data_IF_338063523620
#
_entry.id   IF_338063523620
#
_cell.length_a   1.000
_cell.length_b   1.000
_cell.length_c   1.000
_cell.angle_alpha   90.00
_cell.angle_beta   90.00
_cell.angle_gamma   90.00
#
_symmetry.space_group_name_H-M   'P 1'
#
loop_
_entity.id
_entity.type
_entity.pdbx_description
1 polymer ?
#
# COMPACT_ATOMS: atom_id res chain seq x y z
N UNK A 1 -4.38 37.37 3.26
CA UNK A 1 -4.13 37.23 1.04
C UNK A 1 -5.85 37.62 0.67
N UNK A 2 -5.46 38.05 0.04
CA UNK A 2 -6.43 38.56 -1.28
C UNK A 2 -7.69 37.32 -1.95
N UNK A 3 -9.02 37.30 -1.77
CA UNK A 3 -9.63 36.56 -2.63
C UNK A 3 -9.74 36.90 -3.82
N UNK A 4 -9.53 36.42 -4.81
CA UNK A 4 -9.97 36.42 -6.05
C UNK A 4 -10.80 35.81 -6.70
N UNK A 5 -12.53 36.57 -6.46
CA UNK A 5 -13.73 35.77 -8.09
C UNK A 5 -13.02 35.36 -9.32
N UNK A 6 -13.37 34.40 -9.25
CA UNK A 6 -13.04 33.93 -10.95
C UNK A 6 -14.60 33.17 -11.21
N UNK A 7 -15.04 34.46 -12.72
CA UNK A 7 -16.26 33.72 -13.18
C UNK A 7 -16.01 32.39 -14.05
N UNK A 8 -17.01 31.78 -13.95
CA UNK A 8 -17.25 30.82 -14.81
C UNK A 8 -17.90 30.96 -15.79
N UNK A 9 -17.23 30.64 -16.85
CA UNK A 9 -17.87 30.25 -18.56
C UNK A 9 -18.75 29.46 -18.76
N UNK A 10 -19.85 28.93 -18.47
CA UNK A 10 -19.97 27.27 -19.36
C UNK A 10 -20.54 27.43 -20.79
N UNK A 11 -19.68 26.47 -21.96
CA UNK A 11 -19.67 26.12 -23.01
C UNK A 11 -20.44 24.86 -22.96
N UNK A 12 -21.68 24.37 -23.18
CA UNK A 12 -22.42 23.45 -23.37
C UNK A 12 -21.92 22.87 -25.02
N UNK A 13 -21.73 21.60 -25.39
CA UNK A 13 -21.68 21.03 -26.59
C UNK A 13 -22.49 19.53 -26.50
N UNK A 14 -23.28 19.62 -27.72
CA UNK A 14 -24.46 18.66 -27.25
C UNK A 14 -23.42 17.41 -28.90
N UNK A 15 -23.40 16.15 -28.72
CA UNK A 15 -22.91 15.17 -29.72
C UNK A 15 -23.70 14.38 -29.53
N UNK A 16 -24.94 14.24 -30.61
CA UNK A 16 -25.26 12.43 -30.45
C UNK A 16 -25.01 12.05 -31.30
N UNK A 17 -24.58 10.47 -31.20
CA UNK A 17 -24.22 9.52 -32.39
C UNK A 17 -25.20 8.49 -31.66
N UNK A 18 -25.89 7.58 -32.85
CA UNK A 18 -26.43 6.61 -32.69
C UNK A 18 -25.82 5.51 -33.82
N UNK A 19 -25.42 4.01 -33.49
CA UNK A 19 -25.51 3.08 -34.77
C UNK A 19 -25.11 1.83 -33.67
N UNK A 20 -25.87 0.69 -33.38
CA UNK A 20 -26.44 -0.45 -34.40
C UNK A 20 -24.98 -0.72 -35.43
N UNK A 21 -24.78 -2.25 -35.48
CA UNK A 21 -25.44 -3.48 -35.35
C UNK A 21 -24.59 -5.05 -35.15
N UNK A 22 -24.98 -5.70 -34.95
CA UNK A 22 -24.71 -7.17 -34.98
C UNK A 22 -23.99 -7.65 -36.51
N UNK A 23 -22.51 -8.43 -35.86
CA UNK A 23 -22.82 -10.06 -36.81
C UNK A 23 -21.51 -10.84 -36.33
N UNK A 24 -22.32 -11.82 -36.42
CA UNK A 24 -21.66 -13.70 -35.59
C UNK A 24 -21.63 -13.96 -36.49
N UNK A 25 -20.12 -14.75 -36.74
CA UNK A 25 -19.69 -15.42 -38.04
C UNK A 25 -20.03 -17.16 -37.19
N UNK A 26 -20.38 -17.91 -37.78
CA UNK A 26 -20.88 -19.48 -38.17
C UNK A 26 -20.01 -21.01 -38.08
N UNK A 27 -20.14 -21.38 -37.11
CA UNK A 27 -19.02 -22.72 -36.82
C UNK A 27 -19.07 -23.66 -37.80
N UNK A 28 -18.63 -24.52 -38.76
CA UNK A 28 -18.30 -25.41 -39.08
C UNK A 28 -18.10 -26.60 -38.38
N UNK A 29 -18.19 -28.20 -38.69
CA UNK A 29 -18.39 -29.02 -37.63
C UNK A 29 -17.85 -30.28 -37.32
N UNK A 30 -17.55 -30.58 -36.18
CA UNK A 30 -17.11 -31.81 -35.46
C UNK A 30 -16.17 -32.82 -36.50
N UNK A 31 -15.23 -32.91 -36.42
CA UNK A 31 -14.61 -34.46 -37.45
C UNK A 31 -13.75 -34.93 -35.88
N UNK A 32 -14.30 -36.72 -36.06
CA UNK A 32 -13.55 -37.20 -34.80
C UNK A 32 -12.54 -38.33 -35.41
N UNK A 33 -11.28 -38.23 -34.80
CA UNK A 33 -10.38 -39.30 -34.62
C UNK A 33 -9.47 -39.12 -33.33
N UNK A 34 -9.14 -40.47 -32.91
CA UNK A 34 -8.21 -41.41 -32.76
C UNK A 34 -6.74 -40.82 -31.49
N UNK A 35 -6.95 -41.15 -30.60
CA UNK A 35 -6.21 -41.21 -29.42
C UNK A 35 -4.80 -41.41 -29.86
N UNK A 36 -4.18 -40.09 -29.29
CA UNK A 36 -2.35 -40.20 -28.62
C UNK A 36 -2.35 -40.24 -27.47
N UNK A 37 -1.17 -40.70 -27.03
CA UNK A 37 -0.83 -40.61 -25.70
C UNK A 37 -0.03 -39.12 -25.30
N UNK A 38 -1.55 -38.34 -24.72
CA UNK A 38 -0.60 -37.23 -24.30
C UNK A 38 0.16 -37.03 -22.96
N UNK A 39 1.30 -36.01 -22.54
CA UNK A 39 1.49 -35.61 -21.74
C UNK A 39 0.88 -34.66 -21.09
N UNK A 40 0.65 -34.38 -19.45
CA UNK A 40 0.11 -34.19 -18.73
C UNK A 40 -0.70 -32.43 -18.90
N UNK A 41 -2.23 -32.52 -19.49
CA UNK A 41 -2.92 -31.31 -20.03
C UNK A 41 -2.90 -30.73 -18.75
N UNK A 42 -2.36 -29.42 -19.31
CA UNK A 42 -3.07 -28.46 -18.15
C UNK A 42 -4.81 -28.43 -17.82
N UNK A 43 -4.90 -28.34 -16.64
CA UNK A 43 -6.54 -28.79 -16.19
C UNK A 43 -7.10 -27.09 -16.58
N UNK A 44 -7.91 -27.09 -17.18
CA UNK A 44 -8.75 -25.59 -17.58
C UNK A 44 -8.55 -24.83 -16.59
N UNK A 45 -8.20 -23.85 -15.93
CA UNK A 45 -8.09 -22.61 -15.10
C UNK A 45 -9.67 -22.40 -15.26
N UNK A 46 -10.39 -23.35 -13.98
CA UNK A 46 -11.89 -23.42 -13.69
C UNK A 46 -12.47 -21.94 -12.95
N UNK A 47 -13.18 -21.90 -13.71
CA UNK A 47 -13.59 -20.12 -13.71
C UNK A 47 -13.55 -20.04 -12.09
N UNK A 48 -12.52 -18.65 -11.94
CA UNK A 48 -12.54 -18.60 -9.96
C UNK A 48 -14.00 -18.34 -9.58
N UNK A 49 -14.38 -18.69 -8.92
CA UNK A 49 -15.79 -18.08 -8.41
C UNK A 49 -15.86 -16.53 -8.03
N UNK A 50 -16.39 -15.64 -8.34
CA UNK A 50 -16.01 -14.09 -8.80
C UNK A 50 -17.46 -13.65 -7.65
N UNK A 51 -16.76 -13.21 -6.31
CA UNK A 51 -17.28 -13.06 -5.33
C UNK A 51 -17.92 -11.63 -5.96
N UNK A 52 -19.29 -11.15 -5.54
CA UNK A 52 -19.73 -9.94 -5.86
C UNK A 52 -19.02 -8.74 -4.86
N UNK A 53 -18.35 -8.06 -5.21
CA UNK A 53 -17.84 -7.37 -4.35
C UNK A 53 -18.64 -6.11 -4.03
N UNK A 54 -19.14 -5.82 -2.99
CA UNK A 54 -20.32 -4.65 -3.00
C UNK A 54 -19.30 -3.48 -3.52
N UNK A 55 -20.49 -2.67 -4.26
CA UNK A 55 -20.11 -1.40 -4.68
C UNK A 55 -19.91 -0.43 -3.64
N UNK A 56 -18.82 0.28 -3.35
CA UNK A 56 -18.84 1.47 -2.40
C UNK A 56 -20.08 2.12 -2.87
N UNK A 57 -21.02 2.77 -1.41
CA UNK A 57 -21.98 3.95 -1.77
C UNK A 57 -21.23 5.42 -2.25
N UNK A 58 -21.85 5.86 -3.26
CA UNK A 58 -21.48 7.50 -3.81
C UNK A 58 -20.11 8.37 -2.59
N UNK A 59 -19.70 8.48 -2.76
CA UNK A 59 -18.29 9.51 -1.67
C UNK A 59 -17.79 8.57 -0.47
N UNK A 60 -18.03 7.59 -0.18
CA UNK A 60 -17.39 6.40 0.77
C UNK A 60 -15.86 6.52 0.19
N UNK A 61 -14.88 6.78 0.99
CA UNK A 61 -13.63 7.37 1.14
C UNK A 61 -12.80 6.53 2.40
N UNK A 62 -13.56 5.81 3.32
CA UNK A 62 -13.09 5.02 4.35
C UNK A 62 -13.54 4.09 4.38
N UNK A 63 -12.97 2.94 4.75
CA UNK A 63 -13.29 1.57 5.53
C UNK A 63 -12.99 1.31 6.49
N UNK A 64 -13.21 -0.17 7.69
CA UNK A 64 -12.43 -0.37 8.45
C UNK A 64 -11.77 -1.93 7.81
N UNK A 65 -10.42 -1.61 8.19
CA UNK A 65 -9.65 -3.07 7.70
C UNK A 65 -9.65 -3.96 9.38
N UNK A 66 -9.97 -5.36 8.62
CA UNK A 66 -10.07 -6.21 9.94
C UNK A 66 -9.10 -7.16 9.82
N UNK A 67 -9.03 -8.20 9.10
CA UNK A 67 -7.88 -9.29 8.32
C UNK A 67 -7.35 -9.34 7.28
N UNK A 68 -5.99 -9.95 7.36
CA UNK A 68 -5.50 -10.32 6.03
C UNK A 68 -5.47 -12.06 6.10
N UNK A 69 -6.12 -12.83 5.17
CA UNK A 69 -5.35 -13.97 4.94
C UNK A 69 -4.52 -14.06 3.74
N UNK A 70 -3.76 -15.10 4.22
CA UNK A 70 -2.97 -15.91 2.98
C UNK A 70 -2.29 -16.92 2.77
N UNK A 71 -1.97 -17.34 1.45
CA UNK A 71 -1.10 -18.25 1.33
C UNK A 71 -2.78 -19.35 0.47
N UNK A 72 -2.40 -20.49 0.20
CA UNK A 72 -3.38 -21.44 -0.18
C UNK A 72 -4.80 -21.93 0.48
N UNK A 73 -5.87 -21.37 -0.68
CA UNK A 73 -7.19 -21.43 0.21
C UNK A 73 -7.45 -19.94 0.95
N UNK A 74 -6.58 -18.76 1.22
CA UNK A 74 -6.97 -17.48 1.75
C UNK A 74 -8.14 -17.02 0.59
N UNK A 75 -9.07 -17.08 0.07
CA UNK A 75 -10.14 -16.71 -0.53
C UNK A 75 -10.81 -17.34 0.41
N UNK A 76 -11.03 -18.67 0.34
CA UNK A 76 -11.88 -19.06 1.04
C UNK A 76 -12.12 -19.18 2.67
N UNK A 77 -10.87 -18.72 3.31
CA UNK A 77 -11.32 -18.53 4.73
C UNK A 77 -11.81 -17.20 4.69
N UNK A 78 -11.30 -16.44 4.07
CA UNK A 78 -11.71 -14.77 4.02
C UNK A 78 -13.16 -14.69 4.19
N UNK A 79 -14.13 -15.82 2.80
CA UNK A 79 -15.27 -16.05 3.36
C UNK A 79 -16.25 -16.48 4.23
N UNK A 80 -15.40 -18.14 4.64
CA UNK A 80 -15.77 -18.48 5.99
C UNK A 80 -16.16 -17.96 7.10
N UNK A 81 -14.66 -16.46 7.13
CA UNK A 81 -14.80 -15.76 8.22
C UNK A 81 -16.10 -14.80 7.81
N UNK A 82 -16.11 -14.26 6.72
CA UNK A 82 -17.41 -13.29 6.13
C UNK A 82 -18.75 -13.82 6.77
N UNK A 83 -18.93 -15.14 6.36
CA UNK A 83 -20.37 -15.37 6.43
C UNK A 83 -20.01 -15.76 7.96
N UNK A 84 -19.35 -16.24 8.86
CA UNK A 84 -19.05 -16.78 10.42
C UNK A 84 -19.75 -15.31 11.16
N UNK A 85 -19.80 -13.85 10.45
CA UNK A 85 -19.55 -12.56 11.03
C UNK A 85 -20.91 -12.26 10.64
N UNK A 86 -21.61 -12.53 9.92
CA UNK A 86 -22.59 -11.75 9.45
C UNK A 86 -23.69 -12.42 9.92
N UNK A 87 -23.21 -13.66 10.15
CA UNK A 87 -24.41 -14.48 11.29
C UNK A 87 -24.53 -14.48 12.93
N UNK A 88 -23.15 -13.92 13.18
CA UNK A 88 -22.64 -13.70 14.87
C UNK A 88 -22.60 -12.24 15.27
N UNK A 89 -21.89 -11.49 14.31
CA UNK A 89 -21.87 -10.30 14.62
C UNK A 89 -23.44 -8.98 15.05
N UNK A 90 -24.05 -9.46 14.54
CA UNK A 90 -25.38 -8.98 14.02
C UNK A 90 -24.94 -7.61 12.93
N UNK A 91 -23.48 -7.53 12.50
CA UNK A 91 -23.01 -7.00 11.82
C UNK A 91 -23.40 -7.62 10.52
N UNK A 92 -23.96 -5.94 9.23
CA UNK A 92 -23.77 -6.77 7.80
C UNK A 92 -23.02 -6.08 6.57
N UNK A 93 -22.17 -5.50 6.85
CA UNK A 93 -21.46 -4.59 5.96
C UNK A 93 -20.34 -5.25 6.09
N UNK A 94 -20.07 -6.46 6.04
CA UNK A 94 -18.79 -7.57 5.80
C UNK A 94 -18.84 -7.68 3.93
N UNK A 95 -17.25 -7.20 4.25
CA UNK A 95 -16.47 -7.39 2.47
C UNK A 95 -15.25 -7.87 2.48
N UNK A 96 -14.86 -9.02 1.41
CA UNK A 96 -13.70 -9.09 0.93
C UNK A 96 -13.11 -8.99 0.03
N UNK A 97 -12.18 -7.95 -0.37
CA UNK A 97 -11.14 -8.18 -1.49
C UNK A 97 -10.08 -9.40 -1.71
N UNK A 98 -10.28 -9.88 -2.73
CA UNK A 98 -9.25 -10.69 -3.12
C UNK A 98 -8.52 -10.40 -4.55
N UNK A 99 -7.05 -10.37 -3.97
CA UNK A 99 -6.10 -10.51 -4.61
C UNK A 99 -5.00 -12.11 -4.93
N UNK A 100 -3.97 -12.17 -5.77
CA UNK A 100 -3.59 -13.06 -6.19
C UNK A 100 -3.08 -14.30 -5.09
N UNK A 101 -2.48 -13.57 -3.85
CA UNK A 101 -1.82 -14.08 -2.82
C UNK A 101 -2.72 -13.86 -1.64
N UNK A 102 -3.02 -12.76 -1.67
CA UNK A 102 -4.33 -13.18 -0.19
C UNK A 102 -5.56 -12.39 -0.41
N UNK A 103 -5.92 -12.06 0.69
CA UNK A 103 -7.66 -11.99 0.72
C UNK A 103 -7.68 -11.23 2.34
N UNK A 104 -8.60 -9.82 1.62
CA UNK A 104 -8.41 -8.94 3.22
C UNK A 104 -10.14 -8.69 3.56
N UNK A 105 -10.23 -8.73 4.61
CA UNK A 105 -11.54 -8.95 5.39
C UNK A 105 -11.89 -7.30 5.28
N UNK A 106 -12.70 -6.53 5.44
CA UNK A 106 -12.97 -5.47 5.58
C UNK A 106 -14.67 -5.22 6.36
N UNK A 107 -15.01 -4.22 6.68
CA UNK A 107 -16.04 -3.62 7.56
C UNK A 107 -16.51 -2.28 6.74
N UNK A 108 -17.90 -2.00 6.17
CA UNK A 108 -18.60 -0.94 6.16
C UNK A 108 -17.97 -0.12 4.98
N UNK A 109 -18.33 1.13 4.98
CA UNK A 109 -18.17 2.27 3.88
C UNK A 109 -18.37 3.67 4.44
N UNK A 110 -17.49 4.57 4.75
CA UNK A 110 -17.70 5.38 5.32
C UNK A 110 -16.88 7.09 4.57
N UNK A 111 -17.49 7.68 4.47
CA UNK A 111 -17.70 9.39 3.86
C UNK A 111 -16.28 9.90 4.74
N UNK A 112 -16.23 9.93 6.11
CA UNK A 112 -15.44 10.77 7.08
C UNK A 112 -15.01 9.62 8.08
N UNK A 113 -13.83 10.24 8.58
CA UNK A 113 -13.53 9.46 10.14
C UNK A 113 -13.08 10.59 11.25
N UNK A 114 -13.11 11.96 10.17
CA UNK A 114 -13.10 13.35 11.16
C UNK A 114 -13.92 13.93 11.34
N UNK A 115 -14.02 14.31 13.01
CA UNK A 115 -15.94 14.91 13.29
C UNK A 115 -15.80 16.79 12.22
N UNK A 116 -14.71 17.14 12.34
CA UNK A 116 -15.00 18.42 11.21
C UNK A 116 -15.43 18.24 10.23
N UNK A 117 -15.16 16.96 9.12
CA UNK A 117 -15.97 16.81 8.15
C UNK A 117 -16.87 16.41 8.02
N UNK A 118 -17.50 15.33 9.00
CA UNK A 118 -19.04 15.28 8.76
C UNK A 118 -18.58 14.48 10.25
N UNK A 119 -19.59 14.86 11.50
CA UNK A 119 -19.43 14.69 12.95
C UNK A 119 -20.34 13.20 12.78
N UNK A 120 -21.57 13.18 12.20
CA UNK A 120 -22.11 12.27 11.94
C UNK A 120 -21.73 10.87 11.42
N UNK A 121 -21.01 10.90 10.36
CA UNK A 121 -20.32 9.94 9.71
C UNK A 121 -19.02 9.63 10.64
N UNK A 122 -18.34 10.65 10.66
CA UNK A 122 -17.12 9.65 11.85
C UNK A 122 -17.39 9.03 13.30
N UNK A 123 -18.83 9.66 13.90
CA UNK A 123 -19.25 9.20 14.99
C UNK A 123 -19.97 7.79 14.47
N UNK A 124 -20.50 7.72 13.39
CA UNK A 124 -20.83 5.81 12.58
C UNK A 124 -19.47 5.13 12.66
N UNK A 125 -18.08 5.53 11.84
CA UNK A 125 -17.39 4.89 11.60
C UNK A 125 -16.72 5.03 13.04
N UNK A 126 -16.30 5.20 14.12
CA UNK A 126 -15.66 4.99 15.41
C UNK A 126 -16.43 4.19 15.90
N UNK A 127 -17.92 4.06 16.17
CA UNK A 127 -18.62 3.37 16.66
C UNK A 127 -18.60 1.97 15.80
N UNK A 128 -18.66 1.56 14.95
CA UNK A 128 -18.44 0.62 14.43
C UNK A 128 -16.83 -0.25 14.45
N UNK A 129 -16.16 0.53 14.35
CA UNK A 129 -14.45 0.24 14.27
C UNK A 129 -14.52 0.13 15.79
N UNK A 130 -14.97 0.70 17.35
CA UNK A 130 -14.95 0.07 18.25
C UNK A 130 -15.68 -1.37 18.40
N UNK A 131 -17.06 -1.84 17.72
CA UNK A 131 -17.72 -2.88 17.43
C UNK A 131 -16.70 -4.17 17.42
N UNK A 132 -16.39 -3.87 16.38
CA UNK A 132 -15.22 -4.76 15.84
C UNK A 132 -14.20 -4.89 16.47
N UNK A 133 -13.63 -4.39 17.40
CA UNK A 133 -12.35 -4.62 18.28
C UNK A 133 -12.90 -4.94 19.33
N UNK A 134 -14.40 -4.97 19.56
CA UNK A 134 -14.97 -5.84 20.84
C UNK A 134 -15.39 -7.00 20.24
N UNK A 135 -15.33 -7.91 19.16
CA UNK A 135 -15.43 -9.17 18.80
C UNK A 135 -14.56 -9.82 19.57
N UNK A 136 -14.88 -11.11 20.33
CA UNK A 136 -14.20 -11.89 20.71
C UNK A 136 -14.31 -13.19 19.81
N UNK A 137 -13.46 -14.25 20.04
CA UNK A 137 -13.38 -15.94 19.40
C UNK A 137 -14.20 -16.43 21.14
N UNK A 138 -15.59 -17.09 20.82
CA UNK A 138 -16.16 -17.72 21.13
C UNK A 138 -15.53 -18.77 22.37
N UNK A 139 -14.72 -19.34 21.75
CA UNK A 139 -13.73 -20.51 22.08
C UNK A 139 -12.59 -19.92 22.88
N UNK A 140 -12.38 -19.15 23.01
CA UNK A 140 -10.69 -18.83 23.41
C UNK A 140 -11.18 -17.30 24.12
N UNK A 141 -12.26 -16.77 23.68
CA UNK A 141 -12.21 -15.86 24.35
C UNK A 141 -11.14 -14.42 23.90
N UNK A 142 -10.27 -14.70 23.10
CA UNK A 142 -9.64 -13.82 22.81
C UNK A 142 -10.44 -12.57 21.48
N UNK A 143 -9.58 -11.66 21.64
CA UNK A 143 -10.15 -10.09 20.61
C UNK A 143 -9.78 -11.11 18.85
N UNK A 144 -11.21 -10.94 18.27
CA UNK A 144 -10.59 -11.34 16.89
C UNK A 144 -10.16 -10.69 16.08
N UNK A 145 -10.06 -9.55 16.29
CA UNK A 145 -9.37 -8.50 15.60
C UNK A 145 -8.39 -7.48 15.97
N UNK A 146 -7.63 -7.87 16.54
CA UNK A 146 -6.46 -7.00 17.40
C UNK A 146 -5.63 -5.72 16.18
N UNK A 147 -5.56 -5.96 15.02
CA UNK A 147 -4.88 -5.14 14.68
C UNK A 147 -5.93 -4.55 13.57
N UNK A 148 -7.04 -4.23 14.09
CA UNK A 148 -8.16 -3.63 12.71
C UNK A 148 -8.18 -1.78 13.34
N UNK A 149 -8.26 -1.25 12.27
CA UNK A 149 -8.39 0.28 11.49
C UNK A 149 -8.93 0.43 10.72
N UNK A 150 -9.42 2.01 10.44
CA UNK A 150 -9.66 2.89 9.47
C UNK A 150 -8.35 3.16 8.54
N UNK A 151 -9.14 2.41 7.12
CA UNK A 151 -7.89 2.56 5.92
C UNK A 151 -9.23 3.73 4.77
N UNK A 152 -8.21 4.18 4.12
CA UNK A 152 -8.72 4.81 3.11
C UNK A 152 -9.37 4.02 1.97
N UNK A 153 -9.94 3.92 0.94
CA UNK A 153 -10.57 3.31 0.43
C UNK A 153 -9.40 3.90 -1.24
N UNK A 154 -9.47 3.17 -1.87
CA UNK A 154 -8.74 3.54 -3.19
C UNK A 154 -9.80 3.96 -4.13
N UNK A 155 -9.74 5.62 -4.64
CA UNK A 155 -10.35 6.32 -5.64
C UNK A 155 -10.24 6.29 -6.60
N UNK A 156 -10.86 5.95 -7.44
CA UNK A 156 -10.37 6.77 -8.55
C UNK A 156 -9.62 7.90 -9.12
N UNK A 157 -8.59 7.84 -9.85
CA UNK A 157 -7.42 8.69 -10.61
C UNK A 157 -8.20 9.89 -10.90
N UNK A 158 -7.61 11.21 -10.53
CA UNK A 158 -8.19 12.25 -10.65
C UNK A 158 -8.03 12.53 -12.11
N UNK A 159 -8.89 12.96 -13.15
CA UNK A 159 -8.56 14.04 -14.55
C UNK A 159 -7.14 14.43 -14.43
N UNK A 160 -6.23 14.14 -14.91
CA UNK A 160 -5.08 15.06 -15.42
C UNK A 160 -4.59 14.32 -17.17
N UNK A 161 -3.73 15.10 -17.36
CA UNK A 161 -3.01 14.52 -18.65
C UNK A 161 -2.30 13.42 -18.05
N UNK A 162 -2.58 12.19 -19.26
CA UNK A 162 -1.70 11.32 -19.02
C UNK A 162 -0.05 11.34 -19.08
N UNK A 163 0.55 12.54 -19.52
CA UNK A 163 2.11 12.88 -19.68
C UNK A 163 2.91 13.45 -18.50
N UNK A 164 1.71 13.59 -17.49
CA UNK A 164 2.17 14.36 -15.91
C UNK A 164 2.54 13.24 -15.02
N UNK A 165 1.49 11.35 -15.47
CA UNK A 165 1.92 10.57 -14.63
C UNK A 165 3.77 9.97 -15.58
N UNK A 166 4.18 9.47 -13.79
CA UNK A 166 5.10 9.41 -13.77
C UNK A 166 5.45 8.13 -14.49
N UNK A 167 4.85 7.07 -15.21
CA UNK A 167 5.18 6.14 -15.69
C UNK A 167 5.04 6.45 -16.93
N UNK A 168 4.83 7.72 -17.42
CA UNK A 168 4.64 8.06 -18.80
C UNK A 168 6.03 8.55 -18.87
N UNK A 169 6.86 9.40 -18.11
CA UNK A 169 8.12 9.66 -17.86
C UNK A 169 9.03 9.05 -18.66
N UNK A 170 9.73 10.41 -19.50
CA UNK A 170 11.24 9.14 -20.53
C UNK A 170 12.48 9.37 -19.60
N UNK A 171 12.69 9.25 -18.50
CA UNK A 171 13.79 8.70 -17.72
C UNK A 171 13.91 7.60 -17.13
N UNK A 172 15.25 7.39 -16.40
CA UNK A 172 15.36 6.62 -15.10
C UNK A 172 14.67 7.10 -13.56
N UNK A 173 15.58 8.13 -13.82
CA UNK A 173 15.49 9.13 -12.33
C UNK A 173 14.14 10.19 -12.07
N UNK A 174 13.88 10.30 -11.14
CA UNK A 174 13.02 11.59 -11.02
C UNK A 174 13.86 12.08 -9.34
N UNK A 175 13.34 13.16 -8.78
CA UNK A 175 13.50 13.77 -7.53
C UNK A 175 12.32 13.48 -7.07
N UNK A 176 11.85 12.59 -6.18
CA UNK A 176 10.34 12.70 -5.12
C UNK A 176 10.50 14.07 -3.96
N UNK A 177 9.80 15.00 -4.50
CA UNK A 177 9.95 16.46 -3.48
C UNK A 177 8.77 16.32 -3.21
N UNK A 178 7.27 15.78 -2.98
CA UNK A 178 6.68 15.70 -2.36
C UNK A 178 5.84 14.34 -1.65
N UNK A 179 4.77 13.77 -0.72
CA UNK A 179 4.47 12.60 -0.88
C UNK A 179 3.14 12.97 -0.05
N UNK A 180 1.93 12.85 -0.70
CA UNK A 180 0.97 12.74 0.04
C UNK A 180 0.04 11.13 0.77
N UNK A 181 -0.23 11.48 1.92
CA UNK A 181 -0.84 9.73 2.57
C UNK A 181 -1.43 10.13 2.98
N UNK A 182 -2.06 9.37 3.71
CA UNK A 182 -3.58 9.17 5.56
C UNK A 182 -4.90 10.27 4.90
N UNK A 183 -4.82 10.51 4.03
CA UNK A 183 -6.18 11.25 3.02
C UNK A 183 -6.41 10.39 1.45
N UNK A 184 -8.03 10.47 1.83
CA UNK A 184 -8.41 9.64 0.48
C UNK A 184 -8.11 10.47 -0.39
N UNK A 185 -8.18 12.19 -0.77
CA UNK A 185 -7.81 13.07 -1.56
C UNK A 185 -6.28 13.16 -2.31
N UNK A 186 -5.55 12.06 -1.36
CA UNK A 186 -4.56 12.23 -1.71
C UNK A 186 -3.69 12.35 -3.62
N UNK A 187 -4.87 11.81 -4.13
CA UNK A 187 -4.15 11.88 -5.51
C UNK A 187 -4.57 13.20 -6.08
N UNK A 188 -5.78 13.94 -5.87
CA UNK A 188 -6.33 14.88 -5.95
C UNK A 188 -4.92 16.47 -5.53
N UNK A 189 -4.52 16.00 -4.70
CA UNK A 189 -3.35 16.74 -4.00
C UNK A 189 -2.20 16.73 -4.75
N UNK A 190 -1.59 15.62 -5.24
CA UNK A 190 -0.78 15.38 -5.69
C UNK A 190 -0.79 15.93 -7.44
N UNK A 191 -1.57 15.81 -7.85
CA UNK A 191 -2.21 15.92 -9.10
C UNK A 191 -2.26 17.75 -9.05
N UNK A 192 -2.64 18.33 -8.25
CA UNK A 192 -2.58 19.94 -8.03
C UNK A 192 -1.60 20.04 -8.16
N UNK A 193 -0.98 19.68 -6.89
CA UNK A 193 0.76 20.39 -7.06
C UNK A 193 1.72 20.12 -8.23
N UNK A 194 1.19 18.97 -8.79
CA UNK A 194 1.85 19.08 -10.19
C UNK A 194 1.60 20.05 -11.14
N UNK A 195 -0.19 20.32 -11.32
CA UNK A 195 -0.09 21.59 -12.15
C UNK A 195 0.18 22.88 -11.81
N UNK A 196 0.44 22.99 -10.26
CA UNK A 196 0.97 24.09 -9.89
C UNK A 196 2.86 24.28 -10.27
N UNK A 197 3.19 23.02 -10.61
CA UNK A 197 4.84 22.97 -11.22
C UNK A 197 4.76 23.48 -12.28
N UNK A 198 3.77 22.76 -13.12
CA UNK A 198 3.90 23.02 -14.57
C UNK A 198 3.77 24.65 -14.73
N UNK A 199 2.44 24.87 -14.43
CA UNK A 199 2.11 26.22 -14.59
C UNK A 199 3.78 26.97 -14.69
N UNK A 200 4.40 27.02 -14.36
CA UNK A 200 5.75 27.86 -13.55
C UNK A 200 6.65 26.92 -14.65
N UNK A 201 6.50 26.31 -15.47
CA UNK A 201 7.49 25.50 -16.81
C UNK A 201 7.96 24.47 -16.09
N UNK A 202 7.95 24.11 -14.73
CA UNK A 202 8.78 23.07 -13.67
C UNK A 202 8.44 21.70 -14.70
N UNK A 203 9.44 20.75 -14.94
CA UNK A 203 8.85 19.33 -15.48
C UNK A 203 8.49 18.98 -14.16
N UNK A 204 7.43 18.57 -14.05
CA UNK A 204 6.85 17.43 -12.88
C UNK A 204 5.56 16.29 -13.29
N UNK A 205 5.60 15.16 -12.17
CA UNK A 205 5.01 14.23 -12.09
C UNK A 205 4.19 13.60 -10.96
N UNK A 206 3.27 12.75 -11.34
CA UNK A 206 2.48 12.63 -10.10
C UNK A 206 2.73 10.58 -10.35
N UNK A 207 2.71 10.71 -9.03
CA UNK A 207 2.62 8.59 -8.95
C UNK A 207 1.93 8.60 -8.26
N UNK A 208 0.90 7.51 -8.56
CA UNK A 208 -0.47 7.05 -7.59
C UNK A 208 -0.04 5.36 -6.98
N UNK A 209 0.92 5.19 -5.74
CA UNK A 209 0.76 4.24 -5.04
C UNK A 209 -0.55 3.89 -4.53
N UNK A 210 -0.95 2.43 -3.90
CA UNK A 210 -1.68 2.20 -2.72
C UNK A 210 -1.83 2.55 -1.77
N UNK A 211 -0.84 3.77 -1.36
CA UNK A 211 -1.29 4.39 0.31
C UNK A 211 -0.64 5.69 0.22
N UNK A 212 0.05 6.11 -1.08
CA UNK A 212 0.91 7.17 -0.88
C UNK A 212 0.40 7.76 -2.47
N UNK A 213 0.69 8.98 -2.50
CA UNK A 213 0.82 9.71 -4.10
C UNK A 213 2.21 10.23 -4.30
N UNK A 214 3.12 9.88 -4.69
CA UNK A 214 4.18 11.18 -4.56
C UNK A 214 4.19 11.95 -5.63
N UNK A 215 4.83 13.17 -5.55
CA UNK A 215 5.28 14.43 -6.75
C UNK A 215 6.73 14.52 -7.01
N UNK A 216 7.14 14.04 -8.22
CA UNK A 216 8.10 13.68 -8.52
C UNK A 216 8.62 14.85 -9.70
N UNK A 217 10.35 15.75 -9.72
CA UNK A 217 10.42 16.83 -10.59
C UNK A 217 11.59 16.35 -11.35
N UNK A 218 11.21 16.33 -12.94
CA UNK A 218 12.28 16.22 -14.25
C UNK A 218 12.35 14.82 -14.11
N UNK A 219 13.06 14.20 -15.10
CA UNK A 219 13.08 12.73 -15.68
C UNK A 219 14.31 12.75 -16.04
N UNK A 220 15.48 12.12 -15.82
CA UNK A 220 17.10 11.71 -16.03
C UNK A 220 17.60 10.56 -16.60
N UNK A 221 18.18 10.45 -17.61
CA UNK A 221 19.35 9.19 -18.04
C UNK A 221 19.35 8.07 -16.86
N UNK A 222 19.72 7.24 -16.78
CA UNK A 222 20.06 5.86 -15.55
C UNK A 222 21.92 7.05 -15.00
N UNK A 223 22.39 7.40 -16.76
CA UNK A 223 23.65 7.40 -16.32
C UNK A 223 24.03 9.06 -15.61
N UNK A 224 22.73 9.55 -15.33
CA UNK A 224 22.67 11.05 -14.56
C UNK A 224 23.15 10.72 -13.39
N UNK A 225 23.14 9.24 -12.92
CA UNK A 225 23.69 9.23 -11.36
C UNK A 225 24.93 7.53 -11.43
N UNK A 226 25.84 8.33 -10.89
CA UNK A 226 26.90 7.24 -11.01
C UNK A 226 26.52 6.40 -9.45
N UNK A 227 26.16 5.40 -9.62
CA UNK A 227 25.93 4.08 -8.89
C UNK A 227 27.67 4.33 -8.47
N UNK A 228 28.14 4.65 -7.13
CA UNK A 228 29.33 4.58 -6.42
C UNK A 228 29.30 2.86 -5.94
N UNK A 229 29.81 1.83 -6.41
CA UNK A 229 29.77 0.46 -5.93
C UNK A 229 30.35 0.83 -4.11
N UNK A 230 29.34 0.81 -2.94
CA UNK A 230 29.59 0.62 -1.27
C UNK A 230 30.97 0.16 -1.16
N UNK A 231 31.95 1.10 -1.29
CA UNK A 231 33.12 -0.31 -1.01
C UNK A 231 33.69 -0.73 0.03
N UNK A 232 33.58 -2.17 -0.94
CA UNK A 232 33.79 -3.16 -0.31
C UNK A 232 33.42 -3.36 0.96
N UNK A 233 31.78 -4.27 0.87
CA UNK A 233 30.85 -4.48 2.24
C UNK A 233 31.74 -5.10 3.19
N UNK A 234 33.11 -4.67 3.73
CA UNK A 234 33.79 -5.67 4.54
C UNK A 234 33.99 -4.13 6.28
N UNK A 235 32.99 -4.66 7.03
CA UNK A 235 33.56 -4.15 8.45
C UNK A 235 34.78 -4.81 8.93
N UNK A 236 36.01 -3.89 9.76
CA UNK A 236 36.81 -4.50 10.47
C UNK A 236 36.27 -5.60 11.48
N UNK A 237 34.58 -5.10 11.82
CA UNK A 237 34.43 -5.93 13.06
C UNK A 237 33.28 -7.16 12.63
N UNK A 238 33.96 -8.54 12.56
CA UNK A 238 32.94 -9.46 11.74
C UNK A 238 31.62 -9.66 12.63
N UNK A 239 31.77 -9.22 13.61
CA UNK A 239 30.38 -8.96 14.83
C UNK A 239 29.09 -8.28 14.62
N UNK A 240 29.65 -7.00 13.91
CA UNK A 240 28.70 -5.86 13.75
C UNK A 240 27.88 -6.27 12.66
N UNK A 241 26.63 -6.53 12.96
CA UNK A 241 24.93 -6.38 11.95
C UNK A 241 25.36 -5.39 10.96
N UNK A 242 25.60 -5.86 9.53
CA UNK A 242 25.30 -4.92 8.40
C UNK A 242 23.98 -4.91 7.60
N UNK A 243 23.48 -4.09 8.01
CA UNK A 243 21.91 -3.69 6.93
C UNK A 243 22.07 -3.30 5.09
N UNK A 244 22.08 -3.86 4.52
CA UNK A 244 22.36 -3.08 3.00
C UNK A 244 20.87 -2.94 3.23
N UNK A 245 21.03 -1.45 1.92
CA UNK A 245 19.68 -1.02 1.82
C UNK A 245 20.16 -0.71 0.23
N UNK A 246 18.83 -0.20 -0.21
CA UNK A 246 19.02 0.04 -1.79
C UNK A 246 19.20 1.66 -1.96
N UNK A 247 19.10 2.29 -0.69
CA UNK A 247 19.43 3.73 -0.74
C UNK A 247 18.22 4.96 -1.05
N UNK A 248 17.17 3.95 -1.04
CA UNK A 248 15.92 4.86 -1.22
C UNK A 248 15.18 5.36 -0.16
N UNK A 249 15.41 4.47 1.02
CA UNK A 249 14.45 5.16 2.13
C UNK A 249 15.38 5.78 2.93
N UNK A 250 14.90 6.94 4.45
CA UNK A 250 15.88 7.34 5.30
C UNK A 250 15.89 6.17 6.15
N UNK A 251 17.27 5.94 6.42
CA UNK A 251 17.49 5.25 7.46
C UNK A 251 17.42 5.90 8.96
N UNK A 252 17.13 5.76 10.22
CA UNK A 252 17.27 6.11 11.43
C UNK A 252 18.61 5.98 11.61
N UNK A 253 18.89 6.84 12.20
CA UNK A 253 20.56 6.86 12.73
C UNK A 253 21.01 5.94 13.84
N UNK A 254 19.43 5.74 14.56
CA UNK A 254 20.02 4.88 15.74
C UNK A 254 19.45 3.02 15.45
N UNK A 255 19.43 2.61 14.35
CA UNK A 255 19.07 1.45 14.58
C UNK A 255 19.89 0.41 14.80
N UNK A 256 19.20 -0.49 16.01
CA UNK A 256 19.53 -1.66 16.80
C UNK A 256 19.36 -3.06 16.73
N UNK A 257 20.37 -3.90 16.31
CA UNK A 257 19.88 -5.45 16.78
C UNK A 257 18.65 -5.86 18.03
N UNK A 258 18.36 -6.93 17.90
CA UNK A 258 17.45 -7.84 18.69
C UNK A 258 18.32 -7.58 20.12
N UNK A 259 19.90 -7.26 20.39
CA UNK A 259 20.82 -7.46 21.42
C UNK A 259 21.26 -6.04 21.62
N UNK A 260 20.66 -4.72 20.92
CA UNK A 260 20.66 -4.18 21.04
C UNK A 260 22.22 -3.14 21.01
N UNK A 261 22.63 -3.70 19.70
CA UNK A 261 24.04 -3.49 19.17
C UNK A 261 23.90 -2.69 17.73
N UNK A 262 24.63 -1.44 18.03
CA UNK A 262 24.27 -0.47 16.70
C UNK A 262 24.24 -1.40 15.13
N UNK A 263 23.76 -1.16 14.45
CA UNK A 263 23.75 -2.04 13.02
C UNK A 263 24.45 -0.94 12.12
N UNK A 264 24.96 -1.78 11.23
CA UNK A 264 25.72 -0.28 10.39
C UNK A 264 25.33 -0.44 9.21
N UNK A 265 24.05 0.86 8.39
CA UNK A 265 23.92 0.40 7.55
C UNK A 265 24.55 0.91 6.57
N UNK A 266 24.50 -0.04 5.21
CA UNK A 266 25.02 0.22 4.14
C UNK A 266 24.28 0.91 2.80
N UNK A 267 24.62 2.18 2.38
CA UNK A 267 23.12 2.68 1.52
C UNK A 267 24.37 2.77 -0.26
N UNK A 268 24.03 2.60 -1.45
CA UNK A 268 25.08 3.05 -2.29
C UNK A 268 25.25 4.36 -1.90
N UNK A 269 26.36 4.54 -2.21
CA UNK A 269 26.45 6.26 -2.43
C UNK A 269 25.89 6.50 -3.96
N UNK A 270 25.14 7.31 -3.78
CA UNK A 270 24.48 8.12 -5.24
C UNK A 270 25.48 9.31 -5.55
N UNK A 271 26.24 9.60 -6.40
CA UNK A 271 27.29 10.23 -7.00
C UNK A 271 26.25 11.06 -8.34
N UNK A 272 25.47 12.48 -8.11
CA UNK A 272 25.06 13.25 -9.77
C UNK A 272 25.21 13.53 -10.02
N UNK A 273 25.58 13.00 -11.53
CA UNK A 273 26.53 13.77 -12.22
C UNK A 273 25.86 14.80 -13.10
N UNK A 274 24.81 14.59 -13.62
CA UNK A 274 23.95 15.22 -14.15
C UNK A 274 23.72 17.14 -13.90
N UNK A 275 24.28 17.49 -14.25
CA UNK A 275 23.86 19.36 -13.89
C UNK A 275 22.14 20.01 -13.70
N UNK A 276 21.61 19.20 -14.03
CA UNK A 276 20.52 19.52 -14.80
C UNK A 276 19.65 18.94 -13.19
N UNK A 277 20.05 18.20 -12.72
CA UNK A 277 19.74 17.30 -11.65
C UNK A 277 20.38 17.71 -10.48
N UNK A 278 21.27 18.25 -10.11
CA UNK A 278 22.13 18.65 -9.34
C UNK A 278 21.45 20.15 -8.99
N UNK A 279 21.36 20.99 -10.18
CA UNK A 279 19.84 22.09 -10.13
C UNK A 279 18.82 22.00 -9.36
N UNK A 280 18.34 21.09 -9.53
CA UNK A 280 16.62 20.79 -9.37
C UNK A 280 17.05 20.48 -7.90
N UNK A 281 18.09 19.77 -7.26
CA UNK A 281 17.80 19.28 -6.09
C UNK A 281 18.37 20.26 -5.19
N UNK A 282 18.94 21.49 -5.77
CA UNK A 282 19.35 22.88 -5.23
C UNK A 282 18.02 23.51 -5.12
N UNK A 283 17.56 23.92 -6.03
CA UNK A 283 16.04 24.65 -6.30
C UNK A 283 14.92 23.72 -5.11
N UNK A 284 15.16 22.50 -4.71
CA UNK A 284 13.73 21.62 -4.48
C UNK A 284 14.71 20.94 -3.08
N UNK A 285 15.27 21.41 -2.40
CA UNK A 285 16.46 20.77 -1.34
C UNK A 285 15.37 19.82 -0.52
N UNK A 286 13.97 20.42 -0.11
CA UNK A 286 13.01 19.56 0.62
C UNK A 286 12.12 18.94 0.41
N UNK A 287 11.73 17.76 1.32
CA UNK A 287 11.02 16.85 1.00
C UNK A 287 9.35 17.58 1.76
N UNK A 288 7.70 16.98 0.89
CA UNK A 288 7.44 17.73 1.86
C UNK A 288 6.15 16.44 1.93
N UNK A 289 5.60 16.40 3.60
CA UNK A 289 4.79 15.58 3.42
C UNK A 289 3.04 16.24 3.68
N UNK A 290 2.31 15.67 2.88
CA UNK A 290 1.15 16.54 3.13
C UNK A 290 1.13 18.02 2.62
N UNK A 291 1.85 18.43 2.06
CA UNK A 291 1.98 19.81 1.60
C UNK A 291 2.97 20.31 2.60
N UNK A 292 3.53 19.71 3.69
CA UNK A 292 3.77 20.49 4.67
C UNK A 292 5.32 19.86 4.57
N UNK A 293 6.45 20.91 4.74
CA UNK A 293 8.21 20.52 5.02
C UNK A 293 8.32 19.96 6.66
N UNK A 294 8.87 18.42 6.23
CA UNK A 294 8.80 18.11 8.11
C UNK A 294 10.73 18.46 8.65
N UNK A 295 10.59 18.80 9.72
CA UNK A 295 11.53 19.01 10.20
C UNK A 295 11.80 18.07 11.48
N UNK A 296 13.14 17.34 11.31
CA UNK A 296 13.71 16.47 12.42
C UNK A 296 14.57 17.49 13.93
N UNK A 297 14.28 16.83 14.62
CA UNK A 297 15.28 17.42 15.91
C UNK A 297 16.16 15.97 16.04
N UNK A 298 17.40 16.52 15.14
CA UNK A 298 18.62 15.40 15.46
C UNK A 298 19.32 16.15 16.22
N UNK A 299 20.17 14.75 16.81
CA UNK A 299 21.21 15.48 17.79
C UNK A 299 22.41 15.56 17.21
N UNK A 300 23.62 16.61 17.36
CA UNK A 300 24.70 16.07 16.09
C UNK A 300 25.82 15.76 17.26
N UNK A 301 27.34 15.89 16.18
CA UNK A 301 28.16 15.42 16.95
C UNK A 301 28.82 16.23 18.39
N UNK A 302 28.45 17.29 18.53
CA UNK A 302 28.44 17.81 19.94
C UNK A 302 27.25 17.54 20.92
N UNK A 303 26.30 17.19 20.63
CA UNK A 303 25.13 16.15 21.41
C UNK A 303 24.47 17.91 21.89
N UNK A 304 24.33 18.52 20.91
CA UNK A 304 23.39 19.78 20.14
C UNK A 304 22.27 19.25 19.29
N UNK A 305 20.75 19.77 20.14
CA UNK A 305 20.11 19.26 19.37
C UNK A 305 19.45 20.51 18.13
N UNK A 306 19.86 19.66 16.64
CA UNK A 306 19.55 20.97 15.68
C UNK A 306 18.22 20.22 14.85
N UNK A 307 17.72 21.33 14.09
CA UNK A 307 16.47 21.12 13.70
C UNK A 307 17.34 21.03 11.97
N UNK A 308 16.83 19.61 11.54
CA UNK A 308 16.85 19.30 10.03
C UNK A 308 15.56 19.25 9.11
N UNK A 309 15.36 19.60 7.92
CA UNK A 309 14.99 19.49 6.80
C UNK A 309 14.78 17.95 6.28
N UNK A 310 13.70 17.35 6.09
CA UNK A 310 13.85 15.97 5.10
C UNK A 310 14.31 16.86 3.82
N UNK A 311 15.23 16.07 3.22
CA UNK A 311 15.62 16.01 2.03
C UNK A 311 14.83 15.74 0.86
N UNK A 312 14.74 16.07 -0.71
CA UNK A 312 14.52 15.72 -1.69
C UNK A 312 15.08 14.30 -1.77
N UNK A 313 14.56 13.55 -2.49
CA UNK A 313 15.82 12.29 -3.13
C UNK A 313 14.87 11.41 -3.73
N UNK A 314 16.25 10.75 -4.87
CA UNK A 314 15.95 10.56 -6.36
C UNK A 314 15.34 9.20 -6.53
N UNK A 315 14.47 8.93 -7.21
CA UNK A 315 13.31 7.56 -7.23
C UNK A 315 13.55 6.77 -8.78
N UNK A 316 13.22 5.82 -8.58
CA UNK A 316 13.56 5.71 -9.75
C UNK A 316 12.02 5.40 -10.75
N UNK A 317 12.53 5.77 -11.72
CA UNK A 317 10.73 5.84 -13.10
C UNK A 317 10.59 4.58 -12.90
N UNK A 318 9.03 4.36 -12.39
CA UNK A 318 8.66 3.26 -13.21
C UNK A 318 8.42 2.26 -14.23
N UNK A 319 8.69 1.62 -14.84
CA UNK A 319 9.35 0.98 -15.76
C UNK A 319 8.65 0.24 -16.33
N UNK A 320 7.45 -0.20 -17.38
CA UNK A 320 6.76 -1.39 -18.19
C UNK A 320 8.06 -2.00 -18.29
N UNK A 321 8.27 -2.44 -17.56
CA UNK A 321 9.09 -3.64 -17.90
C UNK A 321 8.19 -5.12 -18.60
N UNK A 322 7.95 -4.57 -19.62
CA UNK A 322 7.41 -6.12 -20.52
C UNK A 322 8.27 -7.08 -20.74
N UNK A 323 9.48 -5.90 -21.50
CA UNK A 323 10.47 -6.96 -21.72
C UNK A 323 11.70 -7.33 -20.87
N UNK A 324 11.55 -7.58 -19.70
CA UNK A 324 12.63 -8.52 -18.50
C UNK A 324 11.75 -9.60 -18.22
N UNK A 325 13.09 -10.46 -18.46
CA UNK A 325 12.69 -12.68 -18.54
C UNK A 325 11.95 -12.29 -17.24
N UNK A 326 11.25 -12.63 -16.73
CA UNK A 326 10.29 -12.93 -15.29
C UNK A 326 11.66 -13.34 -14.27
N UNK A 327 11.90 -12.70 -14.04
CA UNK A 327 12.59 -12.81 -12.62
C UNK A 327 11.99 -13.66 -11.53
N UNK A 328 12.88 -15.13 -11.71
CA UNK A 328 11.67 -16.05 -10.68
C UNK A 328 11.43 -15.26 -9.51
N UNK A 329 10.18 -15.71 -9.18
CA UNK A 329 9.35 -15.16 -7.94
C UNK A 329 10.52 -15.42 -6.77
N UNK A 330 10.85 -14.44 -6.09
CA UNK A 330 11.17 -14.35 -4.76
C UNK A 330 10.82 -15.84 -4.32
N UNK A 331 12.25 -16.99 -4.17
CA UNK A 331 12.25 -18.03 -3.33
C UNK A 331 11.59 -17.31 -2.20
N UNK A 332 10.45 -17.47 -1.95
CA UNK A 332 10.18 -17.19 -0.37
C UNK A 332 10.26 -19.08 0.34
N UNK A 333 11.40 -18.33 1.29
CA UNK A 333 11.83 -19.34 1.87
C UNK A 333 11.08 -19.91 3.46
N UNK A 334 10.70 -21.22 2.92
CA UNK A 334 9.34 -21.67 3.55
C UNK A 334 10.09 -21.15 4.91
N UNK A 335 8.81 -20.27 5.61
CA UNK A 335 8.75 -20.50 7.43
C UNK A 335 8.40 -21.74 7.45
N UNK A 336 9.36 -22.39 8.51
CA UNK A 336 9.09 -23.88 8.96
C UNK A 336 7.55 -23.73 9.99
N UNK A 337 6.54 -23.96 9.08
CA UNK A 337 4.86 -24.00 9.81
C UNK A 337 5.31 -25.64 10.67
N UNK A 338 5.31 -25.36 12.26
CA UNK A 338 4.79 -25.99 12.93
C UNK A 338 3.62 -25.88 13.26
N UNK A 339 3.19 -27.59 12.77
CA UNK A 339 1.63 -27.72 12.89
C UNK A 339 1.90 -28.26 14.34
N UNK A 340 1.73 -28.04 15.47
CA UNK A 340 1.18 -28.30 16.43
C UNK A 340 -0.02 -28.83 16.55
N UNK A 341 -0.40 -29.88 16.09
CA UNK A 341 -1.64 -30.52 16.33
C UNK A 341 -1.82 -31.38 17.90
N UNK A 342 -2.83 -30.59 18.87
CA UNK A 342 -2.47 -31.18 20.50
C UNK A 342 -3.77 -32.43 20.00
N UNK A 343 -3.76 -33.56 19.85
CA UNK A 343 -4.67 -34.00 20.29
C UNK A 343 -5.15 -34.40 21.87
N UNK A 344 -6.27 -34.44 21.70
CA UNK A 344 -7.25 -34.19 23.41
C UNK A 344 -6.60 -35.72 23.95
N UNK A 345 -5.75 -35.52 25.74
CA UNK A 345 -5.41 -36.42 26.33
C UNK A 345 -6.63 -36.82 27.15
N UNK A 346 -7.97 -36.91 27.35
CA UNK A 346 -8.56 -37.37 28.89
C UNK A 346 -7.80 -38.21 29.73
N UNK A 347 -6.97 -37.42 30.44
CA UNK A 347 -6.91 -37.42 31.73
C UNK A 347 -8.02 -37.46 33.55
N UNK A 348 -8.69 -38.43 33.59
CA UNK A 348 -9.30 -38.19 35.06
C UNK A 348 -7.71 -38.10 36.15
N UNK A 349 -8.29 -36.81 37.17
CA UNK A 349 -7.48 -36.93 38.36
C UNK A 349 -8.34 -35.88 39.68
N UNK A 350 -8.21 -36.38 40.49
CA UNK A 350 -8.91 -35.72 41.45
C UNK A 350 -7.86 -34.84 42.66
N UNK A 351 -8.55 -33.76 43.05
CA UNK A 351 -7.60 -32.56 43.74
C UNK A 351 -8.43 -31.79 44.16
N UNK A 352 -8.78 -32.16 46.00
CA UNK A 352 -9.81 -31.47 46.65
C UNK A 352 -8.74 -30.37 47.54
N UNK A 353 -9.51 -28.99 48.07
CA UNK A 353 -9.28 -27.82 48.93
C UNK A 353 -8.59 -26.95 48.40
N UNK A 354 -8.64 -25.84 48.85
CA UNK A 354 -9.52 -24.88 50.34
C UNK A 354 -10.24 -23.87 50.39
N UNK A 355 -10.98 -23.73 51.14
CA UNK A 355 -11.30 -22.21 51.14
C UNK A 355 -10.89 -21.59 52.40
N UNK A 356 -10.56 -20.51 52.41
CA UNK A 356 -10.05 -19.48 53.16
C UNK A 356 -10.93 -18.05 52.69
N UNK A 357 -12.19 -17.13 53.22
CA UNK A 357 -12.41 -16.65 54.62
C UNK A 357 -12.67 -15.74 54.48
N UNK A 358 -14.08 -15.39 54.83
CA UNK A 358 -14.53 -14.09 55.10
C UNK A 358 -14.29 -13.51 56.26
N UNK A 359 -14.14 -11.98 56.59
CA UNK A 359 -14.57 -11.52 57.64
C UNK A 359 -13.56 -10.63 58.74
N UNK A 360 -13.84 -9.51 59.15
CA UNK A 360 -14.64 -8.84 59.64
C UNK A 360 -14.42 -7.32 58.61
#
# INVERSE_FOLDING_TARGET
MRKALFGTVVVALLVTGLACSTDKPRQPPKSSAVVGQAAGGARPAADRPTIPMPVPPPGALWTVYCATYSGPGHALRAQQMREMLLHSSGMRDWYVVVADDHSTLYYGFYKAIEEEVDRREAARAKADHRRIQGLVDLSTRQPLFRGSFLVAMETDDPPAPPEWDLRNAKGYWSLEVAAYKDSPERKQYAVDVVREFRSRGVEAYYYHGPVISSVCIGAWPEDAVKRQEAGSARTADPTQTILVTDGSLPVPPDLRDARGNPIKVMQPVIEVLDPTMKKAMEDYPHHAVNGYEQKRRIRNARNEIVERYDPSFLVLIPQDRKDLPATAPPVQQPFPVHVLNPQPTTQPGEGRLRTLGNGP
#
